data_IF_578314002485
#
_entry.id   IF_578314002485
#
_cell.length_a   1.000
_cell.length_b   1.000
_cell.length_c   1.000
_cell.angle_alpha   90.00
_cell.angle_beta   90.00
_cell.angle_gamma   90.00
#
_symmetry.space_group_name_H-M   'P 1'
#
loop_
_entity.id
_entity.type
_entity.pdbx_description
1 polymer ?
#
# COMPACT_ATOMS: atom_id res chain seq x y z
N UNK A 1 -14.59 -6.11 -24.66
CA UNK A 1 -15.23 -6.42 -23.99
C UNK A 1 -15.83 -4.98 -23.12
N UNK A 2 -16.60 -5.36 -22.32
CA UNK A 2 -17.05 -3.95 -21.20
C UNK A 2 -15.87 -3.80 -20.44
N UNK A 3 -15.46 -2.82 -19.60
CA UNK A 3 -14.53 -2.78 -18.70
C UNK A 3 -15.12 -3.57 -17.70
N UNK A 4 -14.66 -4.49 -17.00
CA UNK A 4 -15.32 -5.41 -15.82
C UNK A 4 -14.73 -4.61 -14.60
N UNK A 5 -15.36 -4.61 -13.29
CA UNK A 5 -14.10 -3.91 -12.11
C UNK A 5 -13.40 -3.50 -12.02
N UNK A 6 -13.78 -1.47 -12.64
CA UNK A 6 -13.10 -0.87 -12.48
C UNK A 6 -11.80 -0.29 -11.25
N UNK A 7 -12.47 -0.35 -10.50
CA UNK A 7 -11.87 -0.62 -8.54
C UNK A 7 -11.25 -1.44 -8.41
N UNK A 8 -10.60 -2.68 -8.90
CA UNK A 8 -10.23 -3.81 -8.74
C UNK A 8 -8.71 -3.23 -8.84
N UNK A 9 -8.35 -2.30 -9.61
CA UNK A 9 -6.52 -1.72 -10.06
C UNK A 9 -6.09 -2.75 -11.38
N UNK A 10 -7.02 -3.80 -11.80
CA UNK A 10 -6.45 -4.67 -13.03
C UNK A 10 -5.80 -3.65 -14.46
N UNK A 11 -5.76 -2.76 -14.32
CA UNK A 11 -5.44 -1.55 -15.49
C UNK A 11 -3.91 -0.94 -15.35
N UNK A 12 -3.91 -1.35 -13.42
CA UNK A 12 -2.68 -0.91 -13.17
C UNK A 12 -1.67 -1.58 -12.85
N UNK A 13 -1.98 -3.05 -13.29
CA UNK A 13 -1.15 -4.27 -13.65
C UNK A 13 0.00 -4.48 -15.10
N UNK A 14 0.82 -4.75 -15.14
CA UNK A 14 1.19 -4.75 -16.27
C UNK A 14 1.30 -6.81 -16.87
N UNK A 15 2.00 -6.69 -17.70
CA UNK A 15 2.00 -7.94 -18.24
C UNK A 15 3.22 -9.09 -18.44
N UNK A 16 3.37 -10.13 -17.88
CA UNK A 16 4.54 -10.49 -18.24
C UNK A 16 5.06 -11.07 -19.65
N UNK A 17 6.42 -11.78 -20.05
CA UNK A 17 6.26 -11.96 -21.51
C UNK A 17 5.15 -13.37 -21.47
N UNK A 18 5.07 -13.92 -20.51
CA UNK A 18 4.05 -15.17 -20.63
C UNK A 18 2.45 -14.97 -20.36
N UNK A 19 2.43 -13.64 -20.35
CA UNK A 19 1.32 -13.36 -20.39
C UNK A 19 0.16 -13.25 -19.14
N UNK A 20 1.06 -13.50 -18.05
CA UNK A 20 0.96 -13.23 -16.45
C UNK A 20 0.55 -11.41 -16.05
N UNK A 21 -0.25 -11.45 -14.97
CA UNK A 21 -0.60 -10.86 -14.55
C UNK A 21 0.87 -10.05 -13.81
N UNK A 22 1.55 -8.75 -13.77
CA UNK A 22 2.69 -8.48 -12.88
C UNK A 22 2.27 -7.27 -12.57
N UNK A 23 2.71 -7.70 -10.72
CA UNK A 23 2.16 -6.32 -9.22
C UNK A 23 3.10 -5.27 -9.90
N UNK A 24 2.46 -3.86 -10.55
CA UNK A 24 3.47 -2.89 -10.88
C UNK A 24 3.07 -2.21 -9.16
N UNK A 25 4.24 -1.15 -9.04
CA UNK A 25 4.05 0.27 -8.28
C UNK A 25 2.95 1.03 -8.32
N UNK A 26 2.57 1.08 -9.32
CA UNK A 26 1.43 2.12 -9.65
C UNK A 26 -0.16 1.14 -8.92
N UNK A 27 -0.12 0.13 -9.08
CA UNK A 27 -1.13 -1.43 -8.30
C UNK A 27 -1.07 -1.27 -6.83
N UNK A 28 0.09 -1.14 -6.66
CA UNK A 28 0.68 -1.15 -4.88
C UNK A 28 -0.33 0.41 -4.72
N UNK A 29 0.48 1.21 -4.87
CA UNK A 29 -0.20 2.85 -4.93
C UNK A 29 -1.64 3.07 -4.47
N UNK A 30 -2.30 2.26 -5.54
CA UNK A 30 -3.88 2.44 -5.32
C UNK A 30 -4.61 1.81 -4.19
N UNK A 31 -3.79 0.94 -3.82
CA UNK A 31 -4.21 0.36 -2.93
C UNK A 31 -3.96 1.12 -1.03
N UNK A 32 -2.89 1.66 -1.06
CA UNK A 32 -2.17 2.58 -0.08
C UNK A 32 -3.06 3.76 -0.02
N UNK A 33 -3.65 4.15 -1.46
CA UNK A 33 -5.23 5.47 -1.95
C UNK A 33 -6.29 5.12 -0.77
N UNK A 34 -6.18 3.74 -0.47
CA UNK A 34 -7.56 3.72 -0.11
C UNK A 34 -7.56 4.13 1.15
N UNK A 35 -9.03 4.47 1.25
CA UNK A 35 -9.62 4.93 2.89
C UNK A 35 -9.21 3.84 4.21
N UNK A 36 -9.09 2.59 3.85
CA UNK A 36 -9.18 1.78 4.65
C UNK A 36 -7.62 1.60 4.79
N UNK A 37 -6.92 2.42 4.32
CA UNK A 37 -5.44 2.55 4.52
C UNK A 37 -4.47 3.72 4.95
N UNK A 38 -5.11 4.45 4.07
CA UNK A 38 -4.61 5.98 3.80
C UNK A 38 -4.81 6.79 5.66
N UNK A 39 -3.95 7.03 5.97
CA UNK A 39 -3.56 8.31 7.22
C UNK A 39 -5.24 9.14 7.51
N UNK A 40 -5.65 9.58 8.64
CA UNK A 40 -7.18 9.76 9.11
C UNK A 40 -5.72 11.06 9.79
N UNK A 41 -7.09 12.01 10.09
CA UNK A 41 -6.62 13.26 11.07
C UNK A 41 -6.03 12.73 12.38
N UNK A 42 -6.75 11.59 12.86
CA UNK A 42 -5.88 10.96 14.30
C UNK A 42 -4.60 10.37 14.12
N UNK A 43 -3.61 9.86 12.96
CA UNK A 43 -2.96 9.01 12.25
C UNK A 43 -1.80 9.96 13.23
N UNK A 44 -0.82 9.05 13.92
CA UNK A 44 0.38 10.09 14.13
C UNK A 44 1.68 10.24 13.49
N UNK A 45 2.72 11.00 13.42
CA UNK A 45 3.68 11.53 12.25
C UNK A 45 3.93 10.08 11.93
N UNK A 46 4.50 9.16 12.64
CA UNK A 46 5.02 8.15 12.07
C UNK A 46 4.57 7.41 11.19
N UNK A 47 2.83 7.24 11.23
CA UNK A 47 2.36 6.23 10.50
C UNK A 47 2.19 7.07 9.30
N UNK A 48 2.01 8.55 9.08
CA UNK A 48 1.94 9.65 8.03
C UNK A 48 3.24 9.88 7.38
N UNK A 49 4.35 9.62 8.01
CA UNK A 49 6.10 9.61 7.57
C UNK A 49 5.74 7.72 6.62
N UNK A 50 5.27 7.22 7.37
CA UNK A 50 5.40 5.56 6.99
C UNK A 50 5.14 5.42 5.50
N UNK A 51 3.31 5.84 5.34
CA UNK A 51 2.45 6.17 4.64
C UNK A 51 3.67 6.96 3.31
N UNK A 52 3.82 8.15 3.31
CA UNK A 52 4.45 9.03 2.39
C UNK A 52 5.62 7.70 2.05
N UNK A 53 6.40 7.36 2.79
CA UNK A 53 7.30 6.38 2.07
C UNK A 53 7.32 5.45 1.32
N UNK A 54 6.00 4.44 1.93
CA UNK A 54 5.48 3.63 1.17
C UNK A 54 4.84 4.29 -0.61
N UNK A 55 3.85 5.52 -0.61
CA UNK A 55 3.73 6.09 -1.53
C UNK A 55 5.21 6.62 -2.72
N UNK A 56 6.28 6.71 -2.20
CA UNK A 56 7.36 7.26 -3.14
C UNK A 56 7.53 5.59 -3.52
N UNK A 57 7.69 4.62 -2.49
CA UNK A 57 8.95 3.23 -2.89
C UNK A 57 8.06 2.46 -2.27
N UNK A 58 6.75 1.76 -3.32
CA UNK A 58 5.27 0.96 -2.51
C UNK A 58 5.92 -0.62 -2.32
N UNK A 59 7.41 -0.83 -2.65
CA UNK A 59 8.03 -2.04 -2.23
C UNK A 59 8.91 -2.60 -1.43
N UNK A 60 9.06 -1.01 -0.48
CA UNK A 60 9.97 -1.09 0.57
C UNK A 60 9.59 -1.45 1.59
N UNK A 61 10.99 -2.08 1.92
CA UNK A 61 10.80 -2.80 3.49
C UNK A 61 10.10 -1.95 4.17
N UNK A 62 9.83 -2.72 5.32
CA UNK A 62 8.95 -1.60 6.77
C UNK A 62 9.89 -2.09 8.09
N UNK A 63 11.16 -1.71 8.68
CA UNK A 63 11.65 -1.95 9.24
C UNK A 63 10.74 -2.92 10.85
N UNK A 64 11.64 -3.56 11.80
CA UNK A 64 10.63 -3.54 12.79
C UNK A 64 10.56 -2.63 13.90
N UNK A 65 11.88 -1.36 13.81
CA UNK A 65 11.86 -0.28 14.73
C UNK A 65 10.80 0.72 13.92
N UNK A 66 10.85 0.83 12.65
CA UNK A 66 9.32 1.35 12.45
C UNK A 66 7.83 1.24 12.68
N UNK A 67 7.71 0.00 12.90
CA UNK A 67 6.63 -0.59 12.88
C UNK A 67 6.66 -0.86 15.00
N UNK A 68 7.32 -0.72 15.35
CA UNK A 68 6.98 -0.71 17.09
C UNK A 68 6.95 0.93 17.20
N UNK A 69 7.40 2.01 16.49
CA UNK A 69 7.42 3.39 16.50
C UNK A 69 6.22 4.17 15.90
N UNK A 70 4.88 3.13 15.57
CA UNK A 70 3.59 3.42 15.44
C UNK A 70 3.20 3.58 16.65
N UNK A 71 2.27 4.68 16.92
CA UNK A 71 1.27 4.58 18.37
C UNK A 71 -0.22 4.04 18.28
N UNK A 72 -0.77 3.65 17.24
CA UNK A 72 -1.62 2.40 17.10
C UNK A 72 -1.25 1.26 17.13
N UNK A 73 -1.25 0.08 18.24
CA UNK A 73 -1.09 -1.15 18.43
C UNK A 73 -1.58 -1.92 16.87
N UNK A 74 -2.97 -1.65 16.69
CA UNK A 74 -3.40 -2.72 15.76
C UNK A 74 -2.63 -2.24 14.51
N UNK A 75 -2.10 -1.34 14.38
CA UNK A 75 -1.25 -0.71 12.77
C UNK A 75 0.13 -1.42 13.18
N UNK A 76 0.54 -1.79 14.22
CA UNK A 76 2.02 -2.46 14.15
C UNK A 76 1.76 -4.33 14.47
N UNK A 77 0.59 -4.35 14.51
CA UNK A 77 -0.24 -5.78 14.36
C UNK A 77 0.08 -6.15 12.91
N UNK A 78 -1.14 -5.35 12.18
CA UNK A 78 -0.78 -5.62 10.54
C UNK A 78 0.06 -5.87 9.84
N UNK A 79 1.06 -4.85 10.35
CA UNK A 79 2.36 -5.27 9.88
C UNK A 79 3.29 -6.26 9.87
N UNK A 80 2.70 -6.87 11.27
CA UNK A 80 3.47 -7.83 11.00
C UNK A 80 3.23 -9.65 10.72
N UNK A 81 1.79 -9.32 10.30
CA UNK A 81 1.15 -10.64 9.48
C UNK A 81 1.98 -11.22 8.32
#
# INVERSE_FOLDING_TARGET
MPEFWLDSGYRLLDRTMEGELEVTDDFLRAYFMRPEIEPVGESCDVERTLHESLMIEPRRDVSPEKIEALADPDAQDNYRV
#
